data_IF_027308087083
#
_entry.id   IF_027308087083
#
_cell.length_a   1.000
_cell.length_b   1.000
_cell.length_c   1.000
_cell.angle_alpha   90.00
_cell.angle_beta   90.00
_cell.angle_gamma   90.00
#
_symmetry.space_group_name_H-M   'P 1'
#
loop_
_entity.id
_entity.type
_entity.pdbx_description
1 polymer ?
#
# COMPACT_ATOMS: atom_id res chain seq x y z
N UNK A 1 -3.92 67.63 67.46
CA UNK A 1 -4.51 68.30 66.65
C UNK A 1 -4.70 68.11 65.79
N UNK A 2 -5.91 67.64 65.00
CA UNK A 2 -6.16 67.35 63.68
C UNK A 2 -5.88 65.96 62.67
N UNK A 3 -6.55 65.62 62.35
CA UNK A 3 -6.47 64.08 61.13
C UNK A 3 -5.58 64.80 59.82
N UNK A 4 -5.14 63.80 59.00
CA UNK A 4 -5.40 63.32 57.43
C UNK A 4 -4.68 61.99 57.27
N UNK A 5 -5.20 61.47 56.28
CA UNK A 5 -4.95 60.08 56.14
C UNK A 5 -3.73 59.26 55.38
N UNK A 6 -3.67 57.91 56.10
CA UNK A 6 -2.37 57.37 55.55
C UNK A 6 -2.82 56.65 54.56
N UNK A 7 -1.53 56.43 53.39
CA UNK A 7 -1.89 55.21 52.58
C UNK A 7 -2.77 54.95 51.39
N UNK A 8 -2.08 55.31 50.01
CA UNK A 8 -2.45 54.65 48.66
C UNK A 8 -1.86 55.49 47.33
N UNK A 9 -0.57 54.55 47.24
CA UNK A 9 -0.15 55.02 45.92
C UNK A 9 0.02 53.30 45.06
N UNK A 10 -0.75 52.93 44.45
CA UNK A 10 -0.99 51.85 43.67
C UNK A 10 -1.49 52.20 42.25
N UNK A 11 -0.05 51.71 40.95
CA UNK A 11 -0.36 51.73 40.11
C UNK A 11 -1.22 51.34 39.40
N UNK A 12 -1.39 52.17 37.81
CA UNK A 12 -2.16 51.60 36.77
C UNK A 12 -2.20 52.76 35.79
N UNK A 13 -1.01 52.84 34.60
CA UNK A 13 -1.55 53.16 33.46
C UNK A 13 -2.14 52.29 32.45
N UNK A 14 -2.68 52.52 31.27
CA UNK A 14 -3.78 51.55 30.33
C UNK A 14 -3.13 50.49 29.55
N UNK A 15 -3.31 49.24 30.14
CA UNK A 15 -3.11 47.88 28.99
C UNK A 15 -3.18 48.54 27.71
N UNK A 16 -1.63 48.33 27.01
CA UNK A 16 -1.10 48.57 25.81
C UNK A 16 -0.31 46.69 26.04
N UNK A 17 -1.00 45.80 26.47
CA UNK A 17 -0.73 44.38 26.64
C UNK A 17 -1.30 43.51 25.51
N UNK A 18 -2.95 44.00 25.74
CA UNK A 18 -3.85 42.64 25.52
C UNK A 18 -4.02 43.17 23.53
N UNK A 19 -3.77 44.19 23.32
CA UNK A 19 -3.81 44.20 21.67
C UNK A 19 -2.86 43.34 20.91
N UNK A 20 -1.21 43.28 21.60
CA UNK A 20 -0.46 42.74 20.83
C UNK A 20 -0.37 41.49 21.15
N UNK A 21 -0.81 40.83 22.35
CA UNK A 21 -1.40 39.16 22.47
C UNK A 21 -2.28 38.52 21.51
N UNK A 22 -3.61 39.38 20.98
CA UNK A 22 -4.51 39.31 19.79
C UNK A 22 -3.69 38.93 18.39
N UNK A 23 -2.80 39.53 18.25
CA UNK A 23 -2.15 39.68 17.28
C UNK A 23 -1.10 38.80 17.22
N UNK A 24 0.12 38.08 17.98
CA UNK A 24 0.58 37.49 18.30
C UNK A 24 0.18 36.07 18.46
N UNK A 25 -1.07 35.87 18.87
CA UNK A 25 -2.29 34.90 18.92
C UNK A 25 -2.48 34.64 17.38
N UNK A 26 -3.14 35.65 16.46
CA UNK A 26 -3.03 35.15 15.02
C UNK A 26 -2.01 34.80 14.31
N UNK A 27 -0.89 35.13 15.31
CA UNK A 27 0.46 34.77 13.79
C UNK A 27 1.20 33.25 14.37
N UNK A 28 0.49 32.46 15.27
CA UNK A 28 1.13 31.06 15.72
C UNK A 28 -0.16 30.06 14.73
N UNK A 29 -0.67 29.97 14.09
CA UNK A 29 -1.59 29.64 13.23
C UNK A 29 -0.31 28.44 12.95
N UNK A 30 0.27 26.85 13.80
CA UNK A 30 1.20 26.24 13.07
C UNK A 30 0.21 25.55 12.11
N UNK A 31 0.31 25.35 11.04
CA UNK A 31 -0.47 24.83 9.73
C UNK A 31 0.06 23.72 10.29
N UNK A 32 -0.71 22.80 10.42
CA UNK A 32 -1.52 21.32 10.73
C UNK A 32 -0.97 21.18 8.95
N UNK A 33 0.06 20.84 8.17
CA UNK A 33 -0.04 20.31 7.06
C UNK A 33 -0.78 18.60 7.21
N UNK A 34 -2.36 19.45 6.07
CA UNK A 34 -2.74 17.95 5.93
C UNK A 34 -2.31 16.96 4.78
N UNK A 35 -2.13 15.78 5.04
CA UNK A 35 -1.87 14.84 4.01
C UNK A 35 -2.23 14.97 2.51
N UNK A 36 -1.33 15.78 1.65
CA UNK A 36 -2.25 16.13 0.01
C UNK A 36 -2.63 14.68 -0.16
N UNK A 37 -3.41 14.19 -0.51
CA UNK A 37 -3.81 12.67 -1.30
C UNK A 37 -4.16 13.39 -2.71
N UNK A 38 -3.86 12.68 -3.36
CA UNK A 38 -4.18 12.66 -4.81
C UNK A 38 -3.47 11.12 -5.89
N UNK A 39 -4.17 10.74 -6.84
CA UNK A 39 -4.08 10.00 -7.89
C UNK A 39 -2.36 9.80 -8.42
N UNK A 40 -2.21 8.63 -8.22
CA UNK A 40 -0.53 8.62 -9.26
C UNK A 40 -0.42 9.75 -10.03
N UNK A 41 -1.65 9.56 -11.47
CA UNK A 41 -1.29 10.11 -12.05
C UNK A 41 -1.84 11.36 -12.15
N UNK A 42 -2.07 11.97 -11.37
CA UNK A 42 -1.68 13.31 -11.08
C UNK A 42 -0.68 13.59 -10.15
N UNK A 43 0.41 13.01 -9.63
CA UNK A 43 1.73 13.16 -9.42
C UNK A 43 2.50 12.87 -10.07
N UNK A 44 2.57 11.65 -10.81
CA UNK A 44 4.06 10.94 -11.59
C UNK A 44 3.48 11.07 -12.82
N UNK A 45 3.95 12.09 -13.66
CA UNK A 45 3.71 11.62 -15.12
C UNK A 45 3.85 11.01 -15.64
N UNK A 46 5.20 10.15 -15.39
CA UNK A 46 5.84 9.20 -15.83
C UNK A 46 6.29 7.87 -14.95
N UNK A 47 6.51 6.23 -15.32
CA UNK A 47 6.80 5.47 -14.88
C UNK A 47 8.44 5.85 -14.23
N UNK A 48 8.76 6.30 -15.08
CA UNK A 48 10.29 6.87 -14.68
C UNK A 48 10.44 8.27 -13.38
N UNK A 49 9.60 8.58 -13.44
CA UNK A 49 9.33 9.98 -12.09
C UNK A 49 9.26 9.32 -10.93
N UNK A 50 7.80 7.84 -10.87
CA UNK A 50 7.20 7.11 -10.30
C UNK A 50 8.64 6.47 -9.35
N UNK A 51 9.82 5.68 -9.96
CA UNK A 51 10.37 5.51 -9.29
C UNK A 51 11.39 6.45 -9.05
N UNK A 52 11.85 7.33 -9.50
CA UNK A 52 12.81 8.04 -9.36
C UNK A 52 12.69 9.32 -8.07
N UNK A 53 11.26 10.06 -8.20
CA UNK A 53 10.79 10.79 -7.35
C UNK A 53 9.92 10.02 -5.72
N UNK A 54 9.52 8.78 -5.98
CA UNK A 54 8.63 8.37 -4.74
C UNK A 54 9.98 7.97 -3.44
N UNK A 55 11.05 7.63 -3.78
CA UNK A 55 11.82 7.52 -3.14
C UNK A 55 13.72 8.14 -3.35
N UNK A 56 13.47 9.04 -3.61
CA UNK A 56 14.43 10.43 -3.41
C UNK A 56 15.26 10.49 -3.81
N UNK A 57 15.36 9.75 -5.25
CA UNK A 57 16.71 9.59 -5.66
C UNK A 57 17.66 8.19 -5.69
N UNK A 58 16.68 6.94 -4.60
CA UNK A 58 17.44 5.97 -4.64
C UNK A 58 17.50 4.99 -5.98
N UNK A 59 16.80 5.40 -6.69
CA UNK A 59 16.29 4.52 -8.04
C UNK A 59 16.58 5.71 -9.12
N UNK A 60 17.75 4.63 -10.26
CA UNK A 60 17.35 5.69 -11.22
C UNK A 60 17.03 4.96 -13.00
N UNK A 61 15.94 5.49 -13.58
CA UNK A 61 15.43 4.15 -14.26
C UNK A 61 16.12 4.09 -15.97
N UNK A 62 16.62 2.99 -16.33
CA UNK A 62 17.22 2.22 -17.38
C UNK A 62 16.43 1.55 -17.98
N UNK A 63 16.68 2.05 -19.53
CA UNK A 63 16.03 1.26 -20.69
C UNK A 63 17.11 -0.14 -20.93
N UNK A 64 18.40 -0.09 -20.23
CA UNK A 64 19.15 -1.05 -20.47
C UNK A 64 18.97 -2.19 -19.45
N UNK A 65 18.24 -3.17 -20.06
CA UNK A 65 17.65 -4.31 -19.47
C UNK A 65 19.15 -5.42 -19.30
N UNK A 66 20.41 -5.10 -19.23
CA UNK A 66 21.31 -6.10 -18.84
C UNK A 66 22.03 -5.55 -18.51
N UNK A 67 21.60 -3.91 -17.59
CA UNK A 67 22.41 -3.13 -16.68
C UNK A 67 21.39 -2.36 -16.13
N UNK A 68 20.46 -3.46 -15.82
CA UNK A 68 19.11 -2.82 -14.73
C UNK A 68 18.81 -3.90 -14.15
N UNK A 69 18.43 -3.72 -12.62
CA UNK A 69 17.45 -4.65 -11.93
C UNK A 69 15.98 -4.52 -11.98
N UNK A 70 15.75 -5.81 -11.84
CA UNK A 70 13.80 -5.46 -11.12
C UNK A 70 13.99 -5.86 -10.11
N UNK A 71 13.00 -5.03 -9.00
CA UNK A 71 12.17 -5.74 -8.07
C UNK A 71 11.86 -6.82 -7.46
N UNK A 72 11.50 -7.83 -9.24
CA UNK A 72 10.84 -9.05 -8.76
C UNK A 72 11.08 -9.72 -10.21
N UNK A 73 11.04 -11.17 -9.65
CA UNK A 73 11.50 -12.16 -10.43
C UNK A 73 10.76 -13.66 -10.56
N UNK A 74 10.43 -14.13 -11.58
CA UNK A 74 9.55 -15.33 -11.59
C UNK A 74 10.42 -16.41 -12.33
N UNK A 75 11.64 -16.37 -12.51
CA UNK A 75 12.71 -16.98 -12.76
C UNK A 75 13.18 -18.10 -11.64
N UNK A 76 13.58 -19.24 -11.94
CA UNK A 76 13.87 -19.69 -11.25
C UNK A 76 15.83 -19.48 -11.00
N UNK A 77 16.18 -18.47 -11.73
CA UNK A 77 17.28 -17.99 -11.11
C UNK A 77 17.05 -16.68 -11.08
N UNK A 78 17.31 -16.21 -10.25
CA UNK A 78 17.46 -14.51 -9.74
C UNK A 78 18.43 -13.49 -11.00
N UNK A 79 17.53 -12.93 -12.09
CA UNK A 79 18.30 -11.75 -13.39
C UNK A 79 19.16 -11.20 -12.54
N UNK A 80 18.82 -10.58 -11.22
CA UNK A 80 19.83 -9.15 -10.91
C UNK A 80 21.43 -9.92 -10.42
N UNK A 81 21.28 -11.62 -10.07
CA UNK A 81 22.63 -11.80 -10.49
C UNK A 81 23.73 -11.50 -11.48
N UNK A 82 23.48 -11.70 -12.64
CA UNK A 82 24.13 -11.47 -13.63
C UNK A 82 23.87 -10.08 -13.86
N UNK A 83 23.07 -8.73 -13.43
CA UNK A 83 23.08 -7.26 -13.40
C UNK A 83 24.53 -7.05 -12.45
N UNK A 84 24.48 -7.29 -10.89
CA UNK A 84 25.72 -7.01 -10.31
C UNK A 84 27.09 -7.59 -10.54
N UNK A 85 26.79 -9.19 -11.51
CA UNK A 85 28.89 -9.26 -11.78
C UNK A 85 28.79 -8.25 -12.49
N UNK A 86 28.29 -7.98 -13.72
CA UNK A 86 28.12 -6.93 -14.83
C UNK A 86 28.67 -5.08 -14.13
N UNK A 87 27.80 -4.70 -13.30
CA UNK A 87 27.82 -3.44 -12.63
C UNK A 87 28.78 -3.34 -11.42
N UNK A 88 28.92 -4.51 -10.56
CA UNK A 88 29.56 -4.68 -9.65
C UNK A 88 30.49 -5.70 -9.36
N UNK A 89 31.47 -6.30 -10.62
CA UNK A 89 32.38 -6.88 -10.46
C UNK A 89 33.23 -7.19 -9.13
N UNK A 90 33.50 -6.36 -8.21
CA UNK A 90 34.37 -6.56 -6.88
C UNK A 90 32.73 -6.30 -5.80
N UNK A 91 31.81 -6.51 -6.11
CA UNK A 91 30.62 -5.83 -5.40
C UNK A 91 30.31 -7.63 -4.46
N UNK A 92 29.97 -7.35 -3.24
CA UNK A 92 30.03 -8.46 -2.40
C UNK A 92 28.66 -8.58 -2.08
N UNK A 93 28.26 -9.75 -2.59
CA UNK A 93 26.47 -9.91 -2.40
C UNK A 93 26.33 -11.02 -1.73
N UNK A 94 27.47 -11.62 -1.06
CA UNK A 94 27.69 -12.43 0.00
C UNK A 94 27.69 -12.33 1.39
N UNK A 95 27.30 -10.84 1.53
CA UNK A 95 26.71 -10.40 2.68
C UNK A 95 25.54 -9.17 2.82
N UNK A 96 24.69 -8.95 3.67
CA UNK A 96 23.36 -7.48 3.54
C UNK A 96 24.31 -6.64 4.12
N UNK A 97 24.31 -6.02 2.99
CA UNK A 97 24.76 -4.59 3.11
C UNK A 97 23.92 -3.37 3.53
N UNK A 98 22.84 -3.58 3.70
CA UNK A 98 21.36 -2.87 4.67
C UNK A 98 21.74 -2.91 5.52
N UNK A 99 20.62 -2.41 6.45
CA UNK A 99 20.50 -2.62 7.80
C UNK A 99 19.52 -2.71 8.95
N UNK A 100 18.83 -2.51 10.04
CA UNK A 100 17.36 -2.18 10.52
C UNK A 100 16.95 -3.67 10.54
N UNK A 101 16.26 -4.11 9.10
CA UNK A 101 15.59 -5.36 9.49
C UNK A 101 16.42 -6.43 8.17
N UNK A 102 17.73 -6.61 8.20
CA UNK A 102 18.41 -7.01 7.10
C UNK A 102 19.43 -7.84 8.20
N UNK A 103 19.11 -9.40 7.98
CA UNK A 103 20.00 -10.16 8.38
C UNK A 103 22.11 -9.45 8.24
N UNK A 104 23.05 -10.27 8.48
CA UNK A 104 23.96 -10.32 8.18
C UNK A 104 24.69 -10.65 7.17
N UNK A 105 23.86 -12.01 7.09
CA UNK A 105 24.82 -12.93 5.34
C UNK A 105 23.29 -13.30 4.89
N UNK A 106 22.91 -13.44 3.51
CA UNK A 106 22.29 -13.83 3.17
C UNK A 106 22.11 -15.09 3.41
N UNK A 107 20.85 -15.96 3.91
CA UNK A 107 20.61 -17.25 3.88
C UNK A 107 19.25 -17.69 3.40
N UNK A 108 19.22 -18.99 2.95
CA UNK A 108 17.73 -19.58 2.75
C UNK A 108 17.13 -19.67 3.71
N UNK A 109 15.48 -18.96 3.57
CA UNK A 109 14.39 -19.08 4.39
C UNK A 109 13.64 -20.56 4.20
N UNK A 110 12.80 -20.70 5.10
CA UNK A 110 11.59 -21.85 5.45
C UNK A 110 10.39 -22.01 4.52
N UNK A 111 9.90 -23.14 4.25
CA UNK A 111 8.61 -23.30 3.48
C UNK A 111 7.90 -22.50 3.33
N UNK A 112 7.38 -21.75 4.77
CA UNK A 112 6.64 -20.78 4.81
C UNK A 112 6.88 -19.08 4.51
N UNK A 113 7.90 -19.03 3.92
CA UNK A 113 8.59 -17.64 3.39
C UNK A 113 7.81 -17.64 1.84
N UNK A 114 6.46 -17.21 1.70
CA UNK A 114 5.91 -16.88 0.60
C UNK A 114 5.32 -15.67 0.09
N UNK A 115 5.48 -14.93 1.52
CA UNK A 115 5.28 -13.12 0.46
C UNK A 115 6.58 -12.76 -0.15
N UNK A 116 7.43 -13.06 0.00
CA UNK A 116 8.57 -12.79 -0.30
C UNK A 116 9.76 -13.72 -1.52
N UNK A 117 8.73 -14.92 -1.67
CA UNK A 117 9.78 -15.71 -2.01
C UNK A 117 10.82 -15.75 -3.41
N UNK A 118 10.58 -15.02 -4.28
CA UNK A 118 11.86 -15.07 -5.36
C UNK A 118 12.87 -15.29 -4.34
N UNK A 119 13.40 -14.61 -3.38
CA UNK A 119 14.60 -14.32 -2.71
C UNK A 119 14.56 -15.44 -1.61
N UNK A 120 14.16 -16.87 -1.93
CA UNK A 120 13.76 -17.62 -0.90
C UNK A 120 15.20 -18.04 -0.49
N UNK A 121 15.43 -18.76 -1.44
CA UNK A 121 17.25 -19.43 -1.49
C UNK A 121 18.48 -18.42 -0.86
N UNK A 122 18.01 -17.01 -1.12
CA UNK A 122 19.10 -16.33 -0.27
C UNK A 122 18.62 -15.02 -0.17
N UNK A 123 17.68 -14.77 0.77
CA UNK A 123 17.27 -13.47 1.31
C UNK A 123 18.27 -12.72 2.31
N UNK A 124 18.06 -11.62 2.27
CA UNK A 124 18.42 -10.98 3.56
C UNK A 124 17.27 -10.05 4.50
N UNK A 125 16.22 -10.99 4.15
CA UNK A 125 15.10 -10.79 5.35
C UNK A 125 14.97 -11.95 5.81
N UNK A 126 13.99 -11.92 7.10
CA UNK A 126 13.79 -13.09 7.56
C UNK A 126 11.91 -12.86 7.55
N UNK A 127 11.55 -14.52 7.67
CA UNK A 127 10.48 -14.84 7.51
C UNK A 127 9.35 -13.42 8.27
N UNK A 128 9.61 -12.63 9.62
CA UNK A 128 8.85 -12.13 9.95
C UNK A 128 9.05 -10.58 9.29
N UNK A 129 9.82 -10.63 9.11
CA UNK A 129 10.13 -9.03 7.27
C UNK A 129 9.22 -9.43 6.59
N UNK A 130 9.25 -10.63 5.99
CA UNK A 130 8.69 -10.92 4.28
C UNK A 130 7.02 -11.41 4.86
N UNK A 131 6.35 -10.41 5.38
CA UNK A 131 4.82 -10.60 5.59
C UNK A 131 4.42 -9.25 4.80
N UNK A 132 3.68 -9.35 4.36
CA UNK A 132 2.74 -7.89 3.56
C UNK A 132 2.53 -6.82 4.85
N UNK A 133 1.94 -7.16 6.03
CA UNK A 133 1.63 -6.46 6.79
C UNK A 133 2.90 -5.61 7.52
N UNK A 134 3.44 -6.11 8.15
CA UNK A 134 5.23 -5.65 8.83
C UNK A 134 5.77 -5.15 7.27
N UNK A 135 5.92 -5.43 6.25
CA UNK A 135 6.62 -4.70 5.03
C UNK A 135 6.04 -3.36 5.52
N UNK A 136 4.85 -3.11 5.37
CA UNK A 136 4.09 -1.79 5.60
C UNK A 136 4.24 -0.84 6.60
N UNK A 137 4.16 -1.72 7.56
CA UNK A 137 3.97 -1.03 9.17
C UNK A 137 5.50 -1.04 10.00
N UNK A 138 6.37 -1.57 9.67
CA UNK A 138 7.87 -2.11 10.49
C UNK A 138 8.31 -0.70 11.10
N UNK A 139 8.19 0.22 10.11
CA UNK A 139 9.22 1.39 10.42
C UNK A 139 8.31 3.03 11.12
N UNK A 140 7.20 2.46 11.20
CA UNK A 140 6.45 3.32 12.48
C UNK A 140 5.22 4.22 11.36
N UNK A 141 4.13 4.33 12.32
CA UNK A 141 2.88 4.74 11.99
C UNK A 141 2.59 5.71 10.72
N UNK A 142 3.96 6.39 10.45
CA UNK A 142 3.98 8.02 9.20
C UNK A 142 4.48 7.03 8.37
N UNK A 143 5.56 5.72 8.10
CA UNK A 143 6.03 5.05 7.21
C UNK A 143 5.32 4.09 6.68
N UNK A 144 3.89 4.33 6.15
CA UNK A 144 3.08 3.70 5.29
C UNK A 144 2.82 4.08 3.74
N UNK A 145 2.70 2.53 3.04
CA UNK A 145 1.96 3.69 1.91
C UNK A 145 0.93 3.71 1.69
N UNK A 146 -0.15 3.07 2.52
CA UNK A 146 -1.44 3.21 1.80
C UNK A 146 -2.02 4.45 3.43
N UNK A 147 -1.28 5.35 3.26
CA UNK A 147 -1.79 6.54 4.69
C UNK A 147 -2.83 7.54 3.78
N UNK A 148 -3.42 7.78 2.34
CA UNK A 148 -4.31 7.57 1.54
C UNK A 148 -5.61 7.39 1.32
N UNK A 149 -5.75 5.61 2.22
CA UNK A 149 -6.66 4.86 2.20
C UNK A 149 -6.09 3.86 1.08
N UNK A 150 -6.56 2.36 1.67
CA UNK A 150 -6.02 1.43 0.63
C UNK A 150 -5.89 1.51 -0.46
N UNK A 151 -4.51 0.90 -1.07
CA UNK A 151 -4.73 0.69 -2.44
C UNK A 151 -5.54 -0.27 -2.93
N UNK A 152 -5.76 -0.47 -4.37
CA UNK A 152 -6.06 -1.44 -5.41
C UNK A 152 -4.66 -2.51 -5.09
N UNK A 153 -5.55 -3.98 -5.12
CA UNK A 153 -4.88 -5.03 -5.15
C UNK A 153 -3.47 -5.06 -5.99
N UNK A 154 -3.43 -4.48 -7.35
CA UNK A 154 -2.76 -4.19 -8.41
C UNK A 154 -2.06 -3.28 -8.01
N UNK A 155 -2.09 -2.15 -7.66
CA UNK A 155 -1.23 -1.03 -7.25
C UNK A 155 -0.09 -1.62 -5.74
N UNK A 156 -1.15 -2.46 -4.66
CA UNK A 156 -0.22 -2.69 -3.39
C UNK A 156 0.62 -3.75 -4.09
N UNK A 157 0.76 -4.45 -4.92
CA UNK A 157 1.93 -5.51 -4.98
C UNK A 157 3.04 -4.86 -5.51
N UNK A 158 2.81 -3.63 -6.64
CA UNK A 158 4.45 -3.61 -6.89
C UNK A 158 4.78 -2.60 -5.27
N UNK A 159 4.33 -2.34 -4.09
CA UNK A 159 4.48 -2.10 -2.46
C UNK A 159 5.67 -3.26 -2.11
N UNK A 160 4.18 -4.14 -2.09
CA UNK A 160 4.76 -5.08 -1.67
C UNK A 160 6.33 -5.77 -1.95
N UNK A 161 6.46 -5.76 -3.42
CA UNK A 161 7.52 -6.21 -4.20
C UNK A 161 8.56 -5.34 -4.13
N UNK A 162 9.27 -3.76 -3.89
CA UNK A 162 9.78 -3.25 -3.94
C UNK A 162 10.24 -3.50 -2.27
N UNK A 163 9.16 -3.39 -1.65
CA UNK A 163 9.32 -3.68 -0.19
C UNK A 163 10.82 -5.50 0.30
N UNK A 164 9.91 -5.86 -0.61
CA UNK A 164 10.49 -7.37 -0.42
C UNK A 164 11.86 -7.23 -0.95
N UNK A 165 11.87 -6.43 -2.43
CA UNK A 165 13.35 -6.22 -2.95
C UNK A 165 14.33 -5.65 -2.01
N UNK A 166 13.69 -4.59 -1.69
CA UNK A 166 14.75 -3.86 0.17
C UNK A 166 15.04 -3.92 0.88
N UNK A 167 13.80 -5.20 1.32
CA UNK A 167 14.56 -6.13 2.69
C UNK A 167 15.15 -7.20 2.33
N UNK A 168 15.03 -7.85 1.37
CA UNK A 168 15.36 -9.55 1.06
C UNK A 168 16.52 -9.31 0.04
N UNK A 169 16.61 -8.44 -0.95
CA UNK A 169 17.75 -8.80 -1.81
C UNK A 169 19.02 -8.82 -1.38
N UNK A 170 20.04 -9.37 -1.73
CA UNK A 170 21.97 -9.66 -1.40
C UNK A 170 22.14 -8.24 -2.37
N UNK A 171 21.54 -8.01 -3.40
CA UNK A 171 21.87 -6.91 -4.44
C UNK A 171 21.53 -5.53 -4.51
N UNK A 172 20.79 -5.19 -3.44
CA UNK A 172 20.34 -4.19 -3.78
C UNK A 172 21.47 -3.30 -2.50
N UNK A 173 22.24 -3.79 -1.79
CA UNK A 173 23.21 -3.23 -0.59
C UNK A 173 24.24 -3.17 -1.28
N UNK A 174 24.14 -3.56 -2.64
CA UNK A 174 25.45 -2.92 -3.10
C UNK A 174 25.78 -1.53 -3.58
N UNK A 175 24.26 -1.11 -3.55
CA UNK A 175 23.80 0.51 -3.83
C UNK A 175 23.67 1.11 -2.19
N UNK A 176 24.16 0.70 -1.66
CA UNK A 176 24.16 1.77 -0.14
C UNK A 176 25.14 2.92 -0.32
N UNK A 177 24.42 4.01 -0.06
CA UNK A 177 24.94 5.24 -0.23
C UNK A 177 26.33 5.28 0.29
N UNK A 178 26.56 5.17 1.65
CA UNK A 178 27.32 4.99 2.30
C UNK A 178 28.16 3.58 2.35
N UNK A 179 28.18 3.14 1.51
CA UNK A 179 28.89 1.41 1.71
C UNK A 179 30.29 1.47 1.20
N UNK A 180 30.96 2.53 0.56
CA UNK A 180 32.45 1.81 0.56
C UNK A 180 32.50 0.97 -0.44
N UNK A 181 31.62 0.35 -1.08
CA UNK A 181 31.99 -0.83 -1.30
C UNK A 181 30.22 -0.83 -2.69
N UNK A 182 31.08 -1.10 -4.22
CA UNK A 182 29.94 -1.05 -5.07
C UNK A 182 28.63 -0.53 -5.46
N UNK A 183 28.94 0.96 -5.47
CA UNK A 183 28.30 1.83 -6.73
C UNK A 183 28.66 2.09 -8.06
N UNK A 184 28.76 2.66 -8.69
CA UNK A 184 28.91 3.11 -10.06
C UNK A 184 30.32 3.80 -9.96
N UNK A 185 31.39 3.00 -10.00
CA UNK A 185 32.65 3.79 -10.02
C UNK A 185 33.14 5.20 -10.96
N UNK A 186 32.08 5.80 -11.85
CA UNK A 186 31.99 7.01 -12.51
C UNK A 186 30.85 7.76 -11.64
N UNK A 187 30.47 7.62 -10.91
CA UNK A 187 29.20 8.59 -9.71
C UNK A 187 29.99 9.38 -8.84
N UNK A 188 30.56 10.10 -8.84
CA UNK A 188 31.13 10.78 -7.95
C UNK A 188 30.53 10.85 -6.22
N UNK A 189 29.43 10.68 -6.40
CA UNK A 189 28.89 10.00 -4.90
C UNK A 189 29.02 8.58 -4.44
N UNK A 190 29.30 7.92 -4.65
CA UNK A 190 29.83 6.83 -4.71
C UNK A 190 31.48 6.65 -3.77
N UNK A 191 31.44 7.93 -3.06
CA UNK A 191 32.54 8.30 -2.44
C UNK A 191 32.63 8.05 -1.05
N UNK A 192 31.53 7.97 -0.37
CA UNK A 192 31.36 7.92 1.22
C UNK A 192 31.34 6.84 1.73
N UNK A 193 32.90 6.28 2.40
CA UNK A 193 32.42 5.41 3.48
C UNK A 193 31.90 6.10 4.36
N UNK A 194 31.17 5.24 4.95
CA UNK A 194 30.39 5.39 6.28
C UNK A 194 31.27 5.91 7.28
N UNK A 195 30.57 7.09 8.28
CA UNK A 195 31.25 7.81 9.01
C UNK A 195 30.43 7.48 10.41
N UNK A 196 30.50 6.80 10.97
CA UNK A 196 29.83 7.14 12.46
C UNK A 196 29.64 8.08 13.24
N UNK A 197 30.81 9.09 12.90
CA UNK A 197 30.86 10.07 13.65
C UNK A 197 29.99 11.63 12.77
N UNK A 198 29.70 11.29 11.35
CA UNK A 198 28.65 12.40 10.63
C UNK A 198 27.39 11.53 10.78
N UNK A 199 26.89 12.62 11.30
CA UNK A 199 25.40 12.74 11.58
C UNK A 199 24.42 12.34 10.24
N UNK A 200 25.01 12.80 9.33
CA UNK A 200 24.64 12.84 8.01
C UNK A 200 24.33 11.21 7.31
N UNK A 201 25.62 10.64 7.82
CA UNK A 201 25.67 9.10 7.40
C UNK A 201 25.00 7.96 8.07
N UNK A 202 24.17 7.21 7.34
CA UNK A 202 23.43 6.08 7.69
C UNK A 202 23.72 5.00 6.92
N UNK A 203 23.53 3.85 7.51
CA UNK A 203 23.70 2.01 6.74
C UNK A 203 22.20 1.90 6.46
N UNK A 204 21.28 2.37 5.72
CA UNK A 204 20.61 2.09 5.42
C UNK A 204 19.80 2.61 3.71
N UNK A 205 20.19 3.67 3.57
CA UNK A 205 20.07 4.38 2.47
C UNK A 205 20.52 3.94 0.81
N UNK A 206 19.82 3.45 0.06
CA UNK A 206 20.23 3.28 -1.48
C UNK A 206 20.57 4.78 -2.43
N UNK A 207 20.72 4.71 -3.23
CA UNK A 207 21.39 5.39 -4.39
C UNK A 207 21.56 5.01 -5.63
N UNK A 208 20.89 5.81 -6.31
CA UNK A 208 21.19 5.70 -8.07
C UNK A 208 21.36 4.13 -8.28
N UNK A 209 20.53 3.08 -8.06
CA UNK A 209 20.04 1.93 -8.26
C UNK A 209 19.70 2.13 -9.67
N UNK A 210 19.95 1.44 -10.88
CA UNK A 210 19.37 1.45 -12.29
C UNK A 210 18.27 0.14 -12.13
N UNK A 211 16.72 0.92 -12.34
CA UNK A 211 15.90 0.13 -12.10
C UNK A 211 15.20 -0.16 -13.91
N UNK A 212 14.90 -1.44 -14.15
CA UNK A 212 14.32 -1.70 -15.28
C UNK A 212 12.92 -0.51 -15.15
N UNK A 213 12.93 0.11 -16.92
CA UNK A 213 11.60 1.26 -16.79
C UNK A 213 10.84 0.32 -17.14
N UNK A 214 10.77 -0.33 -17.50
CA UNK A 214 9.03 -1.52 -18.08
C UNK A 214 8.80 -1.75 -16.48
N UNK A 215 9.37 -2.20 -15.52
CA UNK A 215 8.71 -2.30 -14.25
C UNK A 215 8.34 -1.15 -13.75
N UNK A 216 9.38 0.27 -14.11
CA UNK A 216 8.19 1.20 -13.38
C UNK A 216 7.14 1.33 -14.49
N UNK A 217 6.89 1.56 -15.25
CA UNK A 217 6.03 1.78 -15.81
C UNK A 217 4.70 0.95 -15.90
N UNK A 218 5.02 -0.33 -15.27
CA UNK A 218 4.26 -1.23 -14.69
C UNK A 218 3.72 -0.50 -13.67
N UNK A 219 4.44 -0.31 -12.72
CA UNK A 219 3.93 0.32 -11.63
C UNK A 219 3.28 1.10 -11.28
N UNK A 220 3.49 2.42 -12.20
CA UNK A 220 2.40 3.40 -12.63
C UNK A 220 1.08 3.52 -13.44
N UNK A 221 1.09 2.27 -14.27
CA UNK A 221 -0.11 2.01 -14.70
C UNK A 221 -1.05 1.41 -13.88
N UNK A 222 -0.48 0.16 -12.64
CA UNK A 222 -1.18 -0.18 -11.78
C UNK A 222 -1.82 0.51 -10.91
N UNK A 223 -0.94 1.15 -10.04
CA UNK A 223 -1.40 2.34 -9.41
C UNK A 223 -2.32 3.49 -9.80
N UNK A 224 -2.79 4.05 -10.94
CA UNK A 224 -2.44 5.02 -12.01
C UNK A 224 -4.30 5.80 -11.03
N UNK A 225 -4.86 5.22 -11.00
CA UNK A 225 -6.03 5.83 -9.78
C UNK A 225 -6.08 5.55 -8.71
N UNK A 226 -5.09 5.10 -8.22
CA UNK A 226 -4.85 4.99 -6.74
C UNK A 226 -4.52 6.19 -6.08
N UNK A 227 -4.84 6.41 -4.57
CA UNK A 227 -5.06 7.80 -3.86
C UNK A 227 -3.23 7.36 -3.47
N UNK A 228 -2.55 8.18 -3.30
CA UNK A 228 -0.97 8.29 -2.20
C UNK A 228 -0.59 9.62 -2.47
N UNK A 229 0.24 9.85 -1.32
CA UNK A 229 0.35 11.11 -0.57
C UNK A 229 1.25 12.03 -1.97
N UNK A 230 1.03 13.41 -2.04
CA UNK A 230 1.74 14.36 -3.12
C UNK A 230 2.33 15.40 -2.69
N UNK A 231 2.39 15.20 -1.26
CA UNK A 231 3.14 16.28 -0.21
C UNK A 231 5.13 15.73 -0.34
N UNK A 232 5.49 17.58 -0.95
CA UNK A 232 6.95 17.28 -1.25
C UNK A 232 6.96 16.74 -2.64
N UNK A 233 5.82 16.98 -3.86
CA UNK A 233 5.84 16.27 -4.90
C UNK A 233 5.91 14.77 -5.31
N UNK A 234 5.22 14.18 -3.78
CA UNK A 234 5.01 12.71 -4.07
C UNK A 234 6.31 11.59 -3.19
N UNK A 235 7.33 12.57 -2.69
CA UNK A 235 8.06 11.91 -1.89
C UNK A 235 7.97 10.87 -0.83
N UNK A 236 8.29 10.00 -0.86
CA UNK A 236 7.15 9.00 0.22
C UNK A 236 8.04 9.44 2.01
N UNK A 237 9.61 9.73 1.93
CA UNK A 237 9.98 10.33 3.05
C UNK A 237 9.38 11.50 3.49
N UNK A 238 9.22 12.76 2.90
CA UNK A 238 8.83 14.06 2.85
C UNK A 238 7.02 13.72 3.55
N UNK A 239 6.47 12.69 2.88
CA UNK A 239 4.90 12.03 3.17
C UNK A 239 4.66 11.62 4.70
N UNK A 240 6.00 10.83 5.23
CA UNK A 240 6.30 10.29 6.13
C UNK A 240 6.56 10.94 7.37
N UNK A 241 7.21 12.63 7.07
CA UNK A 241 7.80 13.65 8.07
C UNK A 241 6.11 14.33 8.32
N UNK A 242 4.77 14.43 7.61
CA UNK A 242 3.65 14.99 7.70
C UNK A 242 3.19 14.31 8.79
N UNK A 243 2.82 14.46 10.40
CA UNK A 243 2.45 13.86 11.56
C UNK A 243 1.24 13.48 11.12
N UNK A 244 0.38 12.23 11.79
CA UNK A 244 -1.14 11.91 11.71
C UNK A 244 -1.81 12.98 12.11
N UNK A 245 -2.77 13.46 11.00
CA UNK A 245 -3.38 14.51 11.80
C UNK A 245 -4.26 14.32 12.88
N UNK A 246 -3.95 14.56 14.02
CA UNK A 246 -4.21 14.29 15.19
C UNK A 246 -5.93 15.26 15.15
N UNK A 247 -7.01 14.61 14.55
CA UNK A 247 -8.46 15.31 14.75
C UNK A 247 -8.71 15.67 16.54
N UNK A 248 -8.09 16.72 16.48
CA UNK A 248 -8.53 16.83 18.08
C UNK A 248 -9.92 18.08 17.78
N UNK A 249 -10.98 16.76 18.76
CA UNK A 249 -12.50 17.46 18.92
C UNK A 249 -12.00 18.89 18.94
N UNK A 250 -11.84 20.23 18.44
CA UNK A 250 -12.12 21.94 18.73
C UNK A 250 -13.22 22.13 20.12
N UNK A 251 -13.05 21.70 21.31
CA UNK A 251 -13.32 22.34 22.52
C UNK A 251 -13.65 23.52 22.76
N UNK A 252 -14.89 24.33 22.03
CA UNK A 252 -14.78 25.73 22.44
C UNK A 252 -15.73 25.36 24.26
N UNK A 253 -14.88 26.03 25.21
CA UNK A 253 -15.62 26.58 26.58
C UNK A 253 -15.45 25.62 27.49
N UNK A 254 -14.20 26.33 28.44
CA UNK A 254 -14.09 25.89 29.87
C UNK A 254 -14.98 25.00 30.41
N UNK A 255 -15.37 23.86 30.61
CA UNK A 255 -14.91 23.23 32.07
C UNK A 255 -15.08 21.58 32.55
N UNK A 256 -13.83 21.12 33.29
CA UNK A 256 -13.75 19.69 34.27
C UNK A 256 -14.93 18.68 32.84
N UNK A 257 -13.96 17.89 32.33
CA UNK A 257 -14.39 16.04 31.80
C UNK A 257 -13.87 15.34 32.85
N UNK A 258 -14.59 14.14 33.50
CA UNK A 258 -14.26 13.23 33.69
C UNK A 258 -13.75 12.09 32.68
N UNK A 259 -12.49 11.81 32.83
CA UNK A 259 -12.24 10.37 32.16
C UNK A 259 -13.22 9.36 32.35
N UNK A 260 -14.37 9.00 31.49
CA UNK A 260 -15.05 7.49 31.37
C UNK A 260 -14.46 6.84 30.27
N UNK A 261 -14.47 5.62 30.75
CA UNK A 261 -13.42 5.15 29.49
C UNK A 261 -15.25 4.18 28.96
N UNK A 262 -14.87 4.76 27.87
CA UNK A 262 -16.54 4.21 26.86
C UNK A 262 -16.37 2.80 26.05
N UNK A 263 -16.82 2.40 27.27
CA UNK A 263 -17.42 0.88 26.17
C UNK A 263 -18.14 1.12 25.31
N UNK A 264 -17.97 0.86 23.97
CA UNK A 264 -18.82 1.00 22.92
C UNK A 264 -20.03 -0.29 22.99
N UNK A 265 -20.96 0.41 23.36
CA UNK A 265 -22.10 0.01 23.70
C UNK A 265 -22.56 -0.18 22.57
N UNK A 266 -22.84 -1.34 21.78
CA UNK A 266 -23.58 -1.54 20.09
C UNK A 266 -25.10 -1.19 20.42
N UNK A 267 -25.59 -0.25 19.83
CA UNK A 267 -27.08 0.38 20.02
C UNK A 267 -27.85 -0.77 19.77
N UNK A 268 -28.93 -0.80 20.81
CA UNK A 268 -30.13 -1.91 20.46
C UNK A 268 -30.42 -2.45 19.16
N UNK A 269 -30.57 -1.23 18.42
CA UNK A 269 -31.21 -1.27 16.86
C UNK A 269 -30.46 -2.15 15.86
N UNK A 270 -28.89 -2.00 16.54
CA UNK A 270 -28.21 -2.72 15.66
C UNK A 270 -28.22 -4.44 16.36
N UNK A 271 -28.12 -4.54 17.34
CA UNK A 271 -28.66 -5.98 18.08
C UNK A 271 -29.99 -6.48 17.27
N UNK A 272 -30.86 -6.09 17.30
CA UNK A 272 -32.13 -5.80 16.86
C UNK A 272 -31.80 -6.76 15.44
N UNK A 273 -31.04 -5.86 14.50
CA UNK A 273 -30.98 -6.30 13.34
C UNK A 273 -30.07 -7.59 12.81
N UNK A 274 -29.25 -7.88 13.58
CA UNK A 274 -28.16 -9.15 13.75
C UNK A 274 -29.14 -9.69 14.10
N UNK A 275 -30.10 -10.20 14.82
CA UNK A 275 -30.85 -11.09 15.17
C UNK A 275 -31.56 -11.67 14.00
N UNK A 276 -32.40 -10.46 13.59
CA UNK A 276 -33.42 -10.19 12.60
C UNK A 276 -32.66 -10.99 11.35
N UNK A 277 -31.82 -10.67 10.90
CA UNK A 277 -30.82 -11.14 9.67
C UNK A 277 -30.31 -12.75 9.83
N UNK A 278 -29.87 -13.20 11.24
CA UNK A 278 -29.93 -14.36 11.80
C UNK A 278 -30.47 -15.24 11.42
N UNK A 279 -32.50 -14.69 12.03
CA UNK A 279 -33.50 -15.81 12.20
C UNK A 279 -33.69 -15.77 10.64
N UNK A 280 -33.75 -15.02 9.62
CA UNK A 280 -33.67 -14.75 8.21
C UNK A 280 -32.82 -15.84 7.67
N UNK A 281 -31.27 -15.86 7.59
CA UNK A 281 -30.57 -17.25 7.42
C UNK A 281 -30.78 -17.95 7.90
N UNK A 282 -31.22 -18.58 8.75
CA UNK A 282 -31.46 -20.29 9.16
C UNK A 282 -33.13 -20.37 8.55
N UNK A 283 -34.03 -19.41 8.71
CA UNK A 283 -35.30 -20.23 7.79
C UNK A 283 -35.09 -20.14 6.21
N UNK A 284 -33.66 -19.37 5.54
CA UNK A 284 -33.30 -20.33 4.35
C UNK A 284 -32.84 -21.28 4.40
N UNK A 285 -32.15 -21.76 5.35
CA UNK A 285 -31.12 -22.65 5.08
C UNK A 285 -32.23 -23.88 5.29
N UNK A 286 -33.24 -23.60 5.97
CA UNK A 286 -33.80 -24.82 6.32
C UNK A 286 -35.11 -24.77 5.53
N UNK A 287 -35.33 -24.02 4.29
CA UNK A 287 -36.35 -24.30 3.29
C UNK A 287 -35.23 -24.63 2.10
N UNK A 288 -33.63 -24.41 1.76
CA UNK A 288 -33.28 -24.59 1.11
C UNK A 288 -33.30 -26.30 1.37
N UNK A 289 -32.95 -26.72 2.69
CA UNK A 289 -32.66 -28.08 3.05
C UNK A 289 -33.90 -28.89 2.72
N UNK A 290 -35.38 -28.12 3.13
CA UNK A 290 -36.60 -28.95 2.61
C UNK A 290 -36.59 -29.22 0.98
N UNK A 291 -36.25 -27.93 0.04
CA UNK A 291 -36.38 -27.90 -1.14
C UNK A 291 -35.46 -29.05 -1.50
N UNK A 292 -34.31 -29.67 -0.99
CA UNK A 292 -33.03 -30.35 -1.43
C UNK A 292 -33.84 -31.85 -0.94
N UNK A 293 -34.60 -31.69 0.25
CA UNK A 293 -35.01 -33.20 0.57
C UNK A 293 -36.01 -33.90 -0.22
N UNK A 294 -36.97 -32.58 -0.44
CA UNK A 294 -38.09 -33.11 -1.80
C UNK A 294 -37.72 -33.60 -2.96
N UNK A 295 -36.98 -32.70 -3.23
CA UNK A 295 -36.00 -33.23 -4.96
C UNK A 295 -35.83 -34.88 -4.58
N UNK A 296 -34.92 -35.13 -3.58
CA UNK A 296 -34.26 -36.29 -3.65
C UNK A 296 -35.47 -37.52 -2.70
N UNK A 297 -36.79 -37.08 -2.37
CA UNK A 297 -37.95 -37.86 -2.10
C UNK A 297 -38.54 -38.46 -3.36
N UNK A 298 -38.23 -37.61 -4.35
CA UNK A 298 -39.15 -37.71 -6.04
C UNK A 298 -40.35 -36.94 -5.95
N UNK A 299 -40.68 -35.70 -4.66
CA UNK A 299 -41.43 -35.13 -4.75
C UNK A 299 -41.02 -33.32 -4.77
N UNK A 300 -40.74 -33.05 -6.28
CA UNK A 300 -40.48 -31.65 -6.19
C UNK A 300 -41.67 -30.40 -5.83
N UNK A 301 -41.15 -29.80 -4.79
CA UNK A 301 -42.26 -28.42 -4.86
C UNK A 301 -42.68 -27.43 -5.46
N UNK A 302 -41.88 -27.38 -6.76
CA UNK A 302 -42.46 -26.94 -7.91
C UNK A 302 -42.46 -27.81 -9.15
N UNK A 303 -43.28 -27.75 -9.79
CA UNK A 303 -43.77 -28.46 -11.43
C UNK A 303 -43.00 -27.38 -12.33
N UNK A 304 -42.90 -27.99 -12.96
CA UNK A 304 -42.49 -27.37 -14.69
C UNK A 304 -43.72 -26.91 -14.72
N UNK A 305 -43.40 -25.66 -15.66
CA UNK A 305 -44.87 -24.72 -16.51
C UNK A 305 -45.19 -25.54 -17.50
N UNK A 306 -46.31 -26.31 -17.67
CA UNK A 306 -46.84 -26.72 -18.67
C UNK A 306 -47.14 -25.59 -19.69
N UNK A 307 -46.08 -25.95 -21.18
CA UNK A 307 -47.11 -24.51 -22.67
C UNK A 307 -48.36 -24.78 -22.84
N UNK A 308 -49.57 -23.87 -22.44
CA UNK A 308 -50.12 -24.04 -23.25
C UNK A 308 -50.97 -24.24 -24.57
N UNK A 309 -50.85 -25.42 -24.73
CA UNK A 309 -51.27 -26.20 -26.09
C UNK A 309 -52.80 -25.18 -26.56
N UNK A 310 -53.49 -24.77 -27.26
CA UNK A 310 -54.80 -24.21 -27.61
C UNK A 310 -54.30 -23.85 -29.38
N UNK A 311 -55.67 -24.80 -30.06
CA UNK A 311 -56.27 -24.18 -31.12
C UNK A 311 -55.39 -24.78 -32.39
N UNK A 312 -55.34 -25.95 -33.01
CA UNK A 312 -56.68 -26.99 -34.05
C UNK A 312 -56.38 -26.03 -35.31
N UNK A 313 -55.78 -26.97 -36.39
CA UNK A 313 -56.51 -27.40 -37.34
C UNK A 313 -56.09 -28.29 -38.37
N UNK A 314 -56.75 -29.53 -38.52
CA UNK A 314 -56.59 -30.87 -39.47
C UNK A 314 -55.99 -30.08 -40.85
N UNK A 315 -55.34 -31.15 -41.11
CA UNK A 315 -55.12 -31.83 -42.69
C UNK A 315 -54.79 -33.26 -42.65
N UNK A 316 -55.22 -34.29 -43.02
CA UNK A 316 -54.85 -35.28 -43.58
C UNK A 316 -54.52 -34.92 -45.08
N UNK A 317 -52.90 -36.30 -45.92
CA UNK A 317 -53.00 -36.00 -47.08
C UNK A 317 -51.93 -37.09 -47.13
N UNK A 318 -52.15 -38.53 -47.54
CA UNK A 318 -51.91 -39.46 -47.25
C UNK A 318 -50.71 -39.83 -48.20
N UNK A 319 -49.81 -40.81 -48.09
CA UNK A 319 -48.83 -41.59 -49.18
C UNK A 319 -49.28 -41.90 -50.65
N UNK A 320 -47.75 -41.48 -50.88
CA UNK A 320 -47.00 -41.89 -52.08
C UNK A 320 -45.80 -42.25 -52.28
N UNK A 321 -45.24 -43.65 -52.64
CA UNK A 321 -44.10 -43.98 -52.93
C UNK A 321 -43.98 -43.73 -54.43
N UNK A 322 -42.45 -43.64 -54.78
CA UNK A 322 -41.92 -44.10 -56.59
C UNK A 322 -41.36 -42.56 -56.90
N UNK A 323 -40.27 -42.63 -57.39
CA UNK A 323 -39.64 -43.60 -57.80
C UNK A 323 -38.06 -42.55 -58.70
N UNK A 324 -37.04 -43.38 -59.02
CA UNK A 324 -35.70 -42.98 -59.53
C UNK A 324 -35.22 -41.76 -59.46
N UNK A 325 -33.66 -41.76 -59.06
CA UNK A 325 -32.91 -40.92 -59.84
C UNK A 325 -32.74 -41.00 -61.29
N UNK A 326 -32.16 -39.83 -62.07
CA UNK A 326 -30.58 -40.37 -62.58
C UNK A 326 -29.77 -38.73 -62.05
N UNK A 327 -27.91 -39.27 -62.57
CA UNK A 327 -27.23 -38.80 -62.63
C UNK A 327 -27.35 -37.54 -63.67
N UNK A 328 -26.19 -37.23 -64.03
CA UNK A 328 -25.34 -37.20 -64.61
C UNK A 328 -24.66 -35.50 -64.64
N UNK A 329 -23.55 -34.88 -64.58
CA UNK A 329 -22.43 -34.32 -65.21
C UNK A 329 -22.66 -33.25 -65.32
N UNK A 330 -22.38 -31.73 -65.07
CA UNK A 330 -21.21 -30.93 -65.50
C UNK A 330 -19.88 -30.62 -64.21
#
# INVERSE_FOLDING_TARGET
>A
LLDLPQNCRTNHAPDMQLTAAILAALLSASHAQDLQCRKFSDIYPTGTELCEKMWDGAFVVSDNYTASYTMWHFEDQNPNEAVSQTLHPTGNTSVCNLQYFHKTLPTPEGPDFTECHPWKNEACCTIQTADATNLNTAYGPTYRWDRCGALSPACERFFVQEACFYECSPHIGLYRKFGGHACNQDDPQCTQVYDPSDPTHNTWQVHQMPIRKDYCDSWLLACANDLFCASGGGSYFECARIAPSVRVPVIVNTTTVVVDNEKTELSDGIIGLIVVLGLVAVALVIFLCCVVCREKAGKPMFQPLTESKGGKSDIRLSSVAGTSAPAMNA
#
